data_IF_579660242683
#
_entry.id   IF_579660242683
#
_cell.length_a   1.000
_cell.length_b   1.000
_cell.length_c   1.000
_cell.angle_alpha   90.00
_cell.angle_beta   90.00
_cell.angle_gamma   90.00
#
_symmetry.space_group_name_H-M   'P 1'
#
loop_
_entity.id
_entity.type
_entity.pdbx_description
1 polymer ?
#
# COMPACT_ATOMS: atom_id res chain seq x y z
N UNK A 1 0.10 37.26 28.46
CA UNK A 1 0.30 36.06 28.46
C UNK A 1 0.54 35.14 27.35
N UNK A 2 1.54 34.94 27.23
CA UNK A 2 1.71 34.46 25.86
C UNK A 2 0.80 32.97 25.57
N UNK A 3 0.35 32.57 24.61
CA UNK A 3 -0.64 31.16 24.12
C UNK A 3 0.61 30.50 23.93
N UNK A 4 0.64 29.02 25.07
CA UNK A 4 1.16 27.61 24.70
C UNK A 4 0.83 27.09 23.46
N UNK A 5 1.47 27.02 22.50
CA UNK A 5 0.86 25.64 21.70
C UNK A 5 1.82 24.70 21.64
N UNK A 6 0.84 23.27 21.63
CA UNK A 6 1.19 21.97 21.68
C UNK A 6 0.75 21.44 20.44
N UNK A 7 1.97 20.92 19.95
CA UNK A 7 1.95 20.66 18.64
C UNK A 7 1.72 18.89 18.97
N UNK A 8 0.56 18.48 19.25
CA UNK A 8 0.33 17.22 19.31
C UNK A 8 0.56 16.62 18.72
N UNK A 9 0.47 16.85 17.03
CA UNK A 9 0.80 15.47 15.95
C UNK A 9 2.22 15.26 15.56
N UNK A 10 2.89 16.54 16.03
CA UNK A 10 4.85 15.72 16.00
C UNK A 10 4.73 14.97 16.37
N UNK A 11 4.41 15.49 17.91
CA UNK A 11 5.11 14.14 18.72
C UNK A 11 4.41 12.10 18.21
N UNK A 12 3.46 12.11 17.54
CA UNK A 12 2.74 11.06 17.66
C UNK A 12 3.45 10.35 15.88
N UNK A 13 3.77 11.60 15.80
CA UNK A 13 4.44 11.21 13.95
C UNK A 13 6.15 10.55 14.44
N UNK A 14 6.79 11.54 15.78
CA UNK A 14 7.90 11.17 15.78
C UNK A 14 8.14 9.73 16.30
N UNK A 15 7.29 9.17 17.04
CA UNK A 15 7.30 7.85 17.99
C UNK A 15 7.06 6.77 16.94
N UNK A 16 6.43 7.07 15.48
CA UNK A 16 5.75 6.24 14.76
C UNK A 16 6.97 6.03 13.61
N UNK A 17 7.61 7.20 13.68
CA UNK A 17 8.86 7.15 12.51
C UNK A 17 9.78 6.30 13.27
N UNK A 18 9.80 6.36 14.50
CA UNK A 18 11.05 5.45 15.13
C UNK A 18 10.70 4.43 15.18
N UNK A 19 9.31 3.52 15.45
CA UNK A 19 8.78 2.22 15.25
C UNK A 19 9.25 1.85 13.69
N UNK A 20 8.91 2.56 13.27
CA UNK A 20 8.98 2.43 11.34
C UNK A 20 9.92 2.01 10.80
N UNK A 21 10.97 2.67 11.47
CA UNK A 21 13.10 2.58 10.96
C UNK A 21 13.30 1.25 11.58
N UNK A 22 12.46 0.98 12.78
CA UNK A 22 12.89 -0.37 13.52
C UNK A 22 12.12 -1.67 12.38
N UNK A 23 10.78 -1.64 12.53
CA UNK A 23 10.25 -2.49 11.48
C UNK A 23 10.57 -2.79 9.99
N UNK A 24 11.31 -1.68 9.14
CA UNK A 24 12.04 -1.52 8.36
C UNK A 24 13.40 -2.14 8.27
N UNK A 25 13.91 -2.32 9.91
CA UNK A 25 15.46 -2.86 9.65
C UNK A 25 15.21 -4.38 9.79
N UNK A 26 13.92 -4.82 9.99
CA UNK A 26 13.70 -6.24 10.87
C UNK A 26 13.05 -6.83 8.72
N UNK A 27 12.41 -5.96 8.55
CA UNK A 27 12.09 -6.58 7.13
C UNK A 27 13.34 -6.91 6.25
N UNK A 28 14.29 -6.38 6.33
CA UNK A 28 15.49 -5.87 5.53
C UNK A 28 16.43 -7.78 5.88
N UNK A 29 16.44 -7.55 7.60
CA UNK A 29 16.97 -8.78 7.96
C UNK A 29 16.44 -10.00 7.74
N UNK A 30 14.94 -10.03 7.54
CA UNK A 30 14.35 -11.29 7.10
C UNK A 30 14.24 -11.11 5.36
N UNK A 31 14.87 -10.24 4.42
CA UNK A 31 14.57 -10.34 3.12
C UNK A 31 13.08 -10.29 2.59
N UNK A 32 12.51 -9.66 3.48
CA UNK A 32 11.25 -9.18 2.93
C UNK A 32 10.48 -7.82 2.88
N UNK A 33 10.16 -7.84 1.15
CA UNK A 33 9.65 -6.66 0.50
C UNK A 33 8.01 -6.04 1.36
N UNK A 34 8.00 -5.15 1.61
CA UNK A 34 7.01 -4.83 1.99
C UNK A 34 6.23 -3.39 1.19
N UNK A 35 4.94 -4.08 0.79
CA UNK A 35 4.45 -2.39 0.08
C UNK A 35 3.08 -2.35 1.07
N UNK A 36 3.39 -0.82 1.58
CA UNK A 36 1.59 -0.21 2.25
C UNK A 36 0.70 0.28 1.04
N UNK A 37 -0.21 -0.67 0.78
CA UNK A 37 -1.25 -0.55 -0.66
C UNK A 37 -2.74 0.38 0.58
N UNK A 38 -2.32 1.67 -0.42
CA UNK A 38 -3.23 2.95 -0.08
C UNK A 38 -4.50 3.08 -0.68
N UNK A 39 -5.41 3.09 -0.30
CA UNK A 39 -6.84 3.81 -1.23
C UNK A 39 -8.43 4.62 -0.55
N UNK A 40 -8.99 5.19 -1.34
CA UNK A 40 -10.09 5.40 -1.35
C UNK A 40 -11.20 4.00 -0.66
N UNK A 41 -11.95 3.96 -0.12
CA UNK A 41 -13.10 2.86 0.40
C UNK A 41 -13.68 2.39 -1.42
N UNK A 42 -13.88 0.97 -1.53
CA UNK A 42 -14.27 0.60 -2.78
C UNK A 42 -13.31 1.07 -4.09
N UNK A 43 -12.53 1.61 -4.18
CA UNK A 43 -11.02 1.47 -4.97
C UNK A 43 -10.36 0.42 -5.32
N UNK A 44 -10.80 -0.72 -4.86
CA UNK A 44 -10.27 -2.22 -5.24
C UNK A 44 -9.29 -2.60 -4.52
N UNK A 45 -8.90 -2.29 -3.17
CA UNK A 45 -7.82 -2.70 -2.40
C UNK A 45 -7.85 -4.25 -2.05
N UNK A 46 -8.78 -4.66 -1.52
CA UNK A 46 -8.62 -6.25 -1.57
C UNK A 46 -8.77 -7.17 -3.07
N UNK A 47 -9.73 -6.63 -4.41
CA UNK A 47 -9.52 -7.24 -5.67
C UNK A 47 -8.28 -7.53 -6.24
N UNK A 48 -7.38 -6.34 -5.95
CA UNK A 48 -5.46 -5.69 -6.01
C UNK A 48 -5.06 -7.24 -6.05
N UNK A 49 -5.20 -6.55 -4.42
CA UNK A 49 -4.22 -7.74 -3.73
C UNK A 49 -4.65 -9.84 -3.87
N UNK A 50 -5.46 -9.84 -4.45
CA UNK A 50 -6.25 -11.23 -4.99
C UNK A 50 -5.35 -11.33 -6.12
N UNK A 51 -5.48 -10.00 -6.96
CA UNK A 51 -4.92 -10.55 -8.28
C UNK A 51 -3.26 -10.90 -8.34
N UNK A 52 -2.36 -9.81 -7.38
CA UNK A 52 -0.83 -10.11 -7.42
C UNK A 52 -1.02 -11.29 -6.33
N UNK A 53 -1.70 -11.71 -5.70
CA UNK A 53 -1.63 -13.15 -4.61
C UNK A 53 -1.54 -14.22 -6.18
N UNK A 54 -2.50 -14.04 -7.09
CA UNK A 54 -2.70 -15.06 -8.09
C UNK A 54 -1.71 -15.31 -9.18
N UNK A 55 -0.74 -13.85 -9.63
CA UNK A 55 0.20 -13.91 -10.14
C UNK A 55 1.70 -13.76 -9.84
N UNK A 56 1.36 -13.51 -8.72
CA UNK A 56 2.98 -14.05 -7.74
C UNK A 56 3.35 -14.85 -6.95
N UNK A 57 2.12 -15.89 -6.37
CA UNK A 57 2.41 -16.55 -5.69
C UNK A 57 3.18 -18.05 -5.93
N UNK A 58 3.40 -17.84 -7.30
CA UNK A 58 4.10 -18.81 -8.09
C UNK A 58 5.59 -18.71 -7.62
N UNK A 59 6.38 -17.42 -7.45
CA UNK A 59 7.67 -16.88 -7.57
C UNK A 59 7.84 -16.21 -5.92
N UNK A 60 6.98 -16.35 -5.15
CA UNK A 60 7.12 -15.70 -4.02
C UNK A 60 6.18 -16.16 -2.90
N UNK A 61 6.89 -16.51 -1.87
CA UNK A 61 5.82 -16.48 -0.54
C UNK A 61 5.36 -14.95 -0.05
N UNK A 62 4.32 -14.95 -0.07
CA UNK A 62 3.22 -13.37 0.67
C UNK A 62 2.91 -14.16 1.73
N UNK A 63 2.73 -12.76 2.58
CA UNK A 63 2.11 -12.56 3.39
C UNK A 63 0.94 -11.27 3.80
N UNK A 64 -0.04 -11.41 4.41
CA UNK A 64 -1.59 -10.01 3.69
C UNK A 64 -1.69 -9.74 5.40
N UNK A 65 -0.87 -8.56 6.12
CA UNK A 65 -1.72 -7.61 6.87
C UNK A 65 -2.48 -6.66 6.30
N UNK A 66 -4.03 -7.00 6.73
CA UNK A 66 -5.41 -6.25 6.55
C UNK A 66 -5.49 -5.21 7.72
N UNK A 67 -6.05 -3.91 7.25
CA UNK A 67 -6.37 -3.13 8.22
C UNK A 67 -8.20 -2.73 7.90
N UNK A 68 -8.91 -2.84 8.72
CA UNK A 68 -10.29 -2.73 8.49
C UNK A 68 -11.08 -2.39 10.12
N UNK A 69 -12.06 -1.65 10.04
CA UNK A 69 -12.58 -0.96 10.90
C UNK A 69 -13.50 -2.34 11.67
N UNK A 70 -14.05 -3.37 11.24
CA UNK A 70 -14.81 -3.71 11.57
C UNK A 70 -14.87 -5.02 11.21
N UNK A 71 -14.94 -5.32 9.90
CA UNK A 71 -15.00 -7.01 9.21
C UNK A 71 -13.81 -7.61 8.63
N UNK A 72 -14.20 -8.87 9.13
CA UNK A 72 -13.47 -9.96 8.35
C UNK A 72 -13.34 -10.88 6.80
N UNK A 73 -14.29 -10.18 6.21
CA UNK A 73 -14.60 -10.58 4.94
C UNK A 73 -13.45 -10.62 4.07
N UNK A 74 -12.81 -9.40 3.75
CA UNK A 74 -11.89 -9.35 2.99
C UNK A 74 -10.18 -10.34 3.46
N UNK A 75 -10.30 -10.43 4.36
CA UNK A 75 -8.76 -11.65 5.25
C UNK A 75 -9.33 -12.99 5.29
N UNK A 76 -10.96 -13.40 5.06
CA UNK A 76 -11.30 -14.68 4.38
C UNK A 76 -11.39 -15.08 2.95
N UNK A 77 -11.27 -14.22 1.89
CA UNK A 77 -10.75 -13.88 0.49
C UNK A 77 -9.70 -14.39 0.46
N UNK A 78 -8.99 -13.32 1.01
CA UNK A 78 -7.66 -14.19 1.30
C UNK A 78 -6.81 -15.28 1.58
N UNK A 79 -6.94 -15.28 2.75
CA UNK A 79 -7.44 -16.97 3.54
C UNK A 79 -8.06 -18.39 2.31
N UNK A 80 -8.45 -18.10 1.69
CA UNK A 80 -9.19 -18.85 0.67
C UNK A 80 -7.84 -19.17 -0.21
N UNK A 81 -7.06 -18.11 -0.38
CA UNK A 81 -6.17 -18.32 -1.64
C UNK A 81 -4.85 -19.08 -0.98
N UNK A 82 -4.88 -19.45 0.02
CA UNK A 82 -3.71 -19.90 0.96
C UNK A 82 -2.48 -19.69 1.28
N UNK A 83 -2.99 -18.05 1.30
CA UNK A 83 -1.63 -17.00 2.02
C UNK A 83 -2.15 -16.49 3.48
N UNK A 84 -1.05 -16.61 4.17
CA UNK A 84 -0.85 -16.25 5.31
C UNK A 84 -1.47 -14.67 5.54
N UNK A 85 -2.75 -14.82 6.59
CA UNK A 85 -2.85 -13.04 6.91
C UNK A 85 -3.17 -13.07 8.23
N UNK A 86 -2.96 -11.55 8.36
CA UNK A 86 -3.45 -11.68 9.90
C UNK A 86 -4.32 -10.11 9.86
N UNK A 87 -5.29 -9.82 10.43
CA UNK A 87 -6.58 -8.93 10.47
C UNK A 87 -5.98 -7.71 11.71
N UNK A 88 -5.72 -6.76 11.42
CA UNK A 88 -5.81 -5.65 12.20
C UNK A 88 -7.07 -4.68 12.61
N UNK A 89 -7.70 -5.07 13.36
CA UNK A 89 -9.52 -4.11 13.71
C UNK A 89 -8.94 -3.12 14.53
N UNK A 90 -9.42 -1.95 13.82
CA UNK A 90 -8.56 -0.49 14.03
C UNK A 90 -9.51 0.19 15.34
N UNK A 91 -10.91 -0.60 15.31
CA UNK A 91 -11.79 -0.07 16.09
C UNK A 91 -12.02 1.35 15.84
N UNK A 92 -12.15 2.10 14.71
CA UNK A 92 -12.44 3.20 13.96
C UNK A 92 -11.29 3.98 13.53
N UNK A 93 -9.93 3.76 13.79
CA UNK A 93 -8.59 4.35 13.62
C UNK A 93 -9.03 4.56 11.60
N UNK A 94 -8.56 5.73 11.32
CA UNK A 94 -8.65 6.05 9.98
C UNK A 94 -7.17 5.35 8.71
N UNK A 95 -6.45 5.05 9.66
CA UNK A 95 -4.80 4.52 9.31
C UNK A 95 -4.22 3.42 10.23
N UNK A 96 -3.45 2.64 9.97
CA UNK A 96 -2.50 2.49 10.61
C UNK A 96 -1.74 2.27 10.94
N UNK A 97 -0.54 2.46 12.18
CA UNK A 97 0.38 2.89 12.57
C UNK A 97 1.53 1.43 12.04
N UNK A 98 2.65 1.83 12.84
CA UNK A 98 3.86 1.09 13.14
C UNK A 98 4.17 0.51 14.02
N UNK A 99 2.81 0.47 15.35
CA UNK A 99 3.15 -0.05 16.82
C UNK A 99 2.09 -1.11 15.84
N UNK A 100 0.79 -0.92 15.46
CA UNK A 100 -0.01 -1.90 14.94
C UNK A 100 0.34 -3.61 13.92
N UNK A 101 1.64 -2.46 12.87
CA UNK A 101 2.11 -3.31 12.09
C UNK A 101 2.92 -4.29 13.30
N UNK A 102 3.95 -3.62 14.07
CA UNK A 102 4.41 -4.39 14.67
C UNK A 102 3.78 -5.84 15.40
N UNK A 103 2.82 -5.33 15.94
CA UNK A 103 2.18 -6.39 16.52
C UNK A 103 1.41 -7.47 15.30
N UNK A 104 0.98 -6.87 14.51
CA UNK A 104 0.80 -8.04 12.96
C UNK A 104 1.57 -8.45 13.03
N UNK A 105 2.71 -8.23 12.46
CA UNK A 105 4.16 -9.14 11.89
C UNK A 105 4.17 -10.19 12.67
N UNK A 106 3.89 -10.21 14.01
CA UNK A 106 4.32 -11.05 15.13
C UNK A 106 3.63 -12.35 15.22
N UNK A 107 1.93 -12.27 14.83
CA UNK A 107 0.85 -12.61 14.41
C UNK A 107 1.16 -13.57 12.80
N UNK A 108 1.57 -12.81 12.13
CA UNK A 108 1.61 -13.61 10.35
C UNK A 108 3.20 -14.07 10.33
N UNK A 109 3.78 -14.26 10.96
CA UNK A 109 5.48 -15.06 10.97
C UNK A 109 6.02 -14.24 10.18
N UNK A 110 6.67 -13.15 9.85
CA UNK A 110 7.61 -12.75 8.54
C UNK A 110 8.50 -13.31 8.06
N UNK A 111 9.58 -14.06 8.86
CA UNK A 111 10.39 -14.91 8.47
C UNK A 111 9.59 -15.86 7.63
N UNK A 112 10.97 -15.87 6.53
CA UNK A 112 10.70 -16.55 5.40
C UNK A 112 10.04 -16.24 4.38
N UNK A 113 8.99 -14.89 4.42
CA UNK A 113 7.97 -14.09 3.53
C UNK A 113 9.23 -13.39 2.42
N UNK A 114 8.45 -13.62 1.00
CA UNK A 114 9.17 -12.53 0.52
C UNK A 114 8.83 -11.26 0.19
N UNK A 115 7.71 -11.07 0.19
CA UNK A 115 6.50 -9.98 0.11
C UNK A 115 5.65 -10.32 1.04
N UNK A 116 5.28 -8.98 2.06
CA UNK A 116 4.26 -8.42 2.46
C UNK A 116 3.21 -7.37 2.28
N UNK A 117 1.98 -7.36 1.92
CA UNK A 117 1.39 -6.12 1.57
C UNK A 117 0.23 -6.35 2.39
N UNK A 118 0.54 -4.60 2.94
CA UNK A 118 -0.80 -3.79 4.00
C UNK A 118 -1.72 -3.26 3.09
N UNK A 119 -2.53 -3.78 3.41
CA UNK A 119 -3.87 -3.16 3.00
C UNK A 119 -3.88 -2.13 3.99
N UNK A 120 -4.17 -0.92 3.86
CA UNK A 120 -4.85 0.07 5.15
C UNK A 120 -5.66 0.34 4.67
N UNK A 121 -6.19 1.38 5.89
CA UNK A 121 -7.68 1.76 5.87
C UNK A 121 -7.89 2.45 4.70
N UNK A 122 -9.50 2.29 4.46
CA UNK A 122 -9.60 2.81 3.40
C UNK A 122 -9.94 4.76 3.57
N UNK A 123 -8.92 5.61 3.06
CA UNK A 123 -8.71 6.74 3.48
C UNK A 123 -7.58 7.80 2.12
N UNK A 124 -7.64 8.29 2.34
CA UNK A 124 -6.95 9.26 1.19
C UNK A 124 -6.28 10.37 2.06
N UNK A 125 -5.99 10.39 3.23
CA UNK A 125 -5.43 11.46 3.51
C UNK A 125 -4.29 10.83 4.73
N UNK A 126 -4.80 10.19 5.81
CA UNK A 126 -3.98 10.16 7.10
C UNK A 126 -3.31 9.03 6.75
N UNK A 127 -3.26 7.61 5.82
CA UNK A 127 -2.39 6.59 5.45
C UNK A 127 -1.02 7.12 4.96
N UNK A 128 -1.36 8.50 3.65
CA UNK A 128 -0.22 9.08 3.75
C UNK A 128 0.69 9.48 4.14
N UNK A 129 0.55 10.11 5.85
CA UNK A 129 1.50 10.68 6.43
C UNK A 129 2.36 9.39 7.72
N UNK A 130 1.87 8.43 8.05
CA UNK A 130 2.73 7.44 8.31
C UNK A 130 3.42 6.16 7.63
N UNK A 131 4.52 6.20 8.36
CA UNK A 131 5.56 5.29 7.89
C UNK A 131 5.35 3.89 8.55
N UNK A 132 5.27 2.74 8.00
CA UNK A 132 4.83 1.43 8.49
C UNK A 132 6.27 0.66 8.10
N UNK A 133 7.60 0.92 8.00
CA UNK A 133 8.66 0.52 7.59
C UNK A 133 9.07 -0.24 5.97
N UNK A 134 7.56 0.21 5.39
CA UNK A 134 7.35 -0.48 3.56
C UNK A 134 8.72 -0.16 3.14
N UNK A 135 8.93 -0.82 2.19
CA UNK A 135 9.95 -0.69 0.97
C UNK A 135 8.80 1.19 -0.25
N UNK A 136 7.67 0.29 -0.52
CA UNK A 136 7.19 1.24 -1.11
C UNK A 136 5.49 1.03 -0.69
N UNK A 137 5.10 2.73 -0.53
CA UNK A 137 3.56 3.47 -0.77
C UNK A 137 3.18 3.42 -2.47
N UNK A 138 1.96 2.54 -2.39
CA UNK A 138 1.26 2.01 -3.60
C UNK A 138 -0.13 2.54 -3.05
N UNK A 139 -0.63 3.42 -4.08
CA UNK A 139 -1.77 3.77 -3.86
C UNK A 139 -2.43 3.62 -4.72
N UNK A 140 -4.00 3.34 -5.09
CA UNK A 140 -5.08 2.95 -6.06
C UNK A 140 -6.03 3.95 -5.84
N UNK A 141 -6.15 4.48 -7.29
CA UNK A 141 -7.44 5.25 -7.87
C UNK A 141 -7.45 4.63 -8.36
N UNK A 142 -9.49 4.52 -8.44
CA UNK A 142 -10.50 4.29 -9.41
C UNK A 142 -11.12 5.29 -10.87
N UNK A 143 -11.05 4.85 -11.47
CA UNK A 143 -11.97 5.73 -12.74
C UNK A 143 -12.78 6.54 -12.10
N UNK A 144 -13.85 5.78 -11.72
CA UNK A 144 -15.01 6.24 -11.27
C UNK A 144 -14.65 7.23 -10.02
N UNK A 145 -13.64 7.34 -9.61
CA UNK A 145 -13.39 8.64 -8.65
C UNK A 145 -13.07 9.92 -8.82
N UNK A 146 -12.65 10.14 -10.18
CA UNK A 146 -12.41 11.28 -10.97
C UNK A 146 -10.68 11.67 -10.97
N UNK A 147 -10.87 12.24 -12.29
CA UNK A 147 -9.31 12.37 -12.40
C UNK A 147 -9.06 13.78 -11.86
N UNK A 148 -9.77 14.21 -10.96
CA UNK A 148 -9.33 15.55 -10.04
C UNK A 148 -8.98 15.27 -9.29
N UNK A 149 -8.73 14.04 -8.35
CA UNK A 149 -8.43 13.67 -6.77
C UNK A 149 -7.05 14.03 -6.53
N UNK A 150 -5.76 13.90 -7.47
CA UNK A 150 -4.45 14.62 -7.41
C UNK A 150 -4.61 15.98 -6.37
N UNK A 151 -5.94 16.57 -7.29
CA UNK A 151 -5.80 18.34 -6.75
C UNK A 151 -6.27 18.27 -5.20
N UNK A 152 -7.14 17.88 -5.19
CA UNK A 152 -7.65 17.20 -3.83
C UNK A 152 -6.84 16.70 -2.53
N UNK A 153 -6.02 15.65 -2.76
CA UNK A 153 -5.07 14.62 -1.92
C UNK A 153 -3.59 14.79 -2.39
N UNK A 154 -3.23 16.00 -2.59
CA UNK A 154 -1.89 16.40 -3.07
C UNK A 154 -0.73 15.60 -2.10
N UNK A 155 -0.89 15.15 -0.94
CA UNK A 155 -0.13 14.14 0.07
C UNK A 155 0.27 12.76 -0.57
N UNK A 156 -0.92 12.43 -0.88
CA UNK A 156 -1.35 10.94 -1.18
C UNK A 156 -0.57 10.72 -2.42
N UNK A 157 -0.76 11.36 -3.38
CA UNK A 157 0.39 11.02 -4.51
C UNK A 157 1.59 11.51 -5.08
N UNK A 158 2.02 12.58 -3.83
CA UNK A 158 3.02 12.81 -3.42
C UNK A 158 4.10 11.98 -2.72
N UNK A 159 4.01 11.29 -1.96
CA UNK A 159 4.38 10.00 -1.03
C UNK A 159 4.86 9.01 -1.57
N UNK A 160 3.80 8.54 -2.61
CA UNK A 160 3.82 7.73 -2.95
C UNK A 160 4.86 6.94 -4.36
N UNK A 161 5.11 5.85 -4.41
CA UNK A 161 6.13 5.48 -5.26
C UNK A 161 5.55 4.85 -6.53
N UNK A 162 3.95 3.85 -6.17
CA UNK A 162 3.76 3.97 -7.29
C UNK A 162 2.02 3.83 -7.08
N UNK A 163 1.46 4.05 -8.21
CA UNK A 163 0.35 4.46 -8.46
C UNK A 163 -0.31 3.68 -9.25
N UNK A 164 -1.70 2.81 -8.91
CA UNK A 164 -2.58 2.05 -9.83
C UNK A 164 -3.62 2.91 -9.96
N UNK A 165 -4.08 3.05 -11.42
CA UNK A 165 -5.18 3.72 -11.65
C UNK A 165 -6.00 2.44 -12.06
N UNK A 166 -6.88 2.13 -11.27
CA UNK A 166 -7.72 0.78 -11.29
C UNK A 166 -9.38 0.78 -12.10
N UNK A 167 -9.91 -0.05 -12.46
CA UNK A 167 -10.75 -0.03 -12.70
C UNK A 167 -10.83 0.43 -14.28
N UNK A 168 -10.23 0.21 -15.17
CA UNK A 168 -9.63 0.92 -16.69
C UNK A 168 -10.55 0.47 -17.66
N UNK A 169 -11.05 -0.88 -17.02
CA UNK A 169 -12.64 -0.91 -17.64
C UNK A 169 -14.06 -0.40 -17.89
N UNK A 170 -14.07 0.64 -17.01
CA UNK A 170 -14.87 1.46 -16.66
C UNK A 170 -14.85 2.95 -17.33
N UNK A 171 -13.48 3.71 -17.87
CA UNK A 171 -13.14 4.42 -18.56
C UNK A 171 -14.13 4.90 -19.37
N UNK A 172 -14.65 3.80 -20.48
CA UNK A 172 -15.93 4.12 -21.41
C UNK A 172 -17.21 4.67 -21.00
N UNK A 173 -17.14 4.75 -19.50
CA UNK A 173 -18.48 4.89 -18.68
C UNK A 173 -18.72 6.35 -17.70
N UNK A 174 -17.49 7.02 -18.40
CA UNK A 174 -16.87 8.50 -16.96
C UNK A 174 -16.45 8.87 -18.04
N UNK A 175 -16.37 10.08 -17.70
CA UNK A 175 -15.86 11.32 -18.10
C UNK A 175 -14.43 11.37 -17.50
N UNK A 176 -13.68 10.18 -16.82
CA UNK A 176 -12.23 10.52 -16.51
C UNK A 176 -11.07 10.61 -17.64
N UNK A 177 -10.54 12.04 -17.40
CA UNK A 177 -9.46 12.08 -18.52
C UNK A 177 -8.12 11.77 -18.31
N UNK A 178 -7.75 10.52 -19.07
CA UNK A 178 -6.37 9.52 -18.37
C UNK A 178 -5.45 10.58 -18.63
N UNK A 179 -5.23 11.44 -19.60
CA UNK A 179 -4.14 12.48 -20.29
C UNK A 179 -3.86 13.21 -19.24
N UNK A 180 -4.92 13.89 -18.73
CA UNK A 180 -5.18 15.05 -17.96
C UNK A 180 -4.69 14.47 -16.95
N UNK A 181 -4.96 13.55 -16.26
CA UNK A 181 -5.16 13.15 -14.59
C UNK A 181 -3.36 12.80 -14.73
N UNK A 182 -2.78 11.79 -15.36
CA UNK A 182 -1.13 11.45 -15.80
C UNK A 182 -0.09 12.98 -16.00
N UNK A 183 -0.56 13.82 -16.31
CA UNK A 183 -0.10 15.18 -16.69
C UNK A 183 -0.09 15.69 -15.65
N UNK A 184 -1.08 15.99 -14.44
CA UNK A 184 -1.43 16.69 -13.14
C UNK A 184 -0.52 15.35 -12.02
N UNK A 185 -0.58 14.14 -12.36
CA UNK A 185 0.88 13.13 -11.16
C UNK A 185 1.85 13.60 -11.49
N UNK A 186 1.89 13.58 -12.64
CA UNK A 186 3.53 14.09 -13.19
C UNK A 186 4.06 15.26 -12.48
N UNK A 187 3.44 16.10 -12.50
CA UNK A 187 3.95 17.84 -12.26
C UNK A 187 4.27 17.55 -10.81
N UNK A 188 3.34 16.67 -10.30
CA UNK A 188 3.37 16.65 -8.55
C UNK A 188 4.41 15.57 -8.16
N UNK A 189 4.64 14.65 -8.75
CA UNK A 189 5.48 13.63 -8.76
C UNK A 189 6.11 13.06 -9.91
N UNK A 190 7.14 13.64 -10.52
CA UNK A 190 7.72 12.90 -11.59
C UNK A 190 8.09 11.54 -11.58
N UNK A 191 8.82 11.44 -10.12
CA UNK A 191 9.16 9.45 -10.10
C UNK A 191 7.84 8.28 -9.87
N UNK A 192 7.19 8.74 -9.83
CA UNK A 192 5.47 7.97 -9.41
C UNK A 192 5.47 6.76 -10.86
N UNK A 193 5.91 5.75 -10.59
CA UNK A 193 5.26 4.49 -11.53
C UNK A 193 3.68 4.65 -11.61
N UNK A 194 3.45 4.82 -12.77
CA UNK A 194 1.76 4.64 -13.21
C UNK A 194 1.21 3.51 -13.57
N UNK A 195 0.27 2.65 -13.06
CA UNK A 195 -0.47 1.62 -14.20
C UNK A 195 -1.65 1.52 -14.34
N UNK A 196 -1.99 2.19 -15.32
CA UNK A 196 -2.97 1.36 -16.08
C UNK A 196 -3.96 0.23 -15.66
N UNK A 197 -4.79 -0.26 -14.63
CA UNK A 197 -4.99 -1.77 -14.52
C UNK A 197 -6.97 -1.85 -14.06
N UNK A 198 -7.26 -3.45 -14.57
CA UNK A 198 -8.33 -3.16 -13.80
C UNK A 198 -8.50 -4.81 -12.72
N UNK A 199 -8.39 -4.94 -11.81
CA UNK A 199 -8.59 -5.77 -11.38
C UNK A 199 -9.82 -6.92 -11.45
N UNK A 200 -10.84 -6.45 -11.97
CA UNK A 200 -11.86 -7.45 -12.59
C UNK A 200 -11.30 -8.25 -13.69
N UNK A 201 -10.64 -7.72 -14.85
CA UNK A 201 -10.51 -8.29 -16.40
C UNK A 201 -8.81 -8.61 -16.01
N UNK A 202 -8.26 -8.49 -15.08
CA UNK A 202 -6.68 -8.78 -14.49
C UNK A 202 -5.70 -7.50 -16.15
N UNK A 203 -6.37 -6.62 -16.85
CA UNK A 203 -5.85 -5.76 -17.98
C UNK A 203 -4.41 -4.73 -17.22
N UNK A 204 -3.47 -4.89 -17.74
CA UNK A 204 -2.18 -4.21 -17.10
C UNK A 204 -1.32 -4.67 -15.62
N UNK A 205 -2.17 -6.21 -15.21
CA UNK A 205 -1.58 -6.86 -14.06
C UNK A 205 -0.32 -7.28 -14.45
N UNK A 206 0.28 -8.02 -15.28
CA UNK A 206 1.86 -8.58 -16.06
C UNK A 206 2.28 -7.34 -15.84
N UNK A 207 2.38 -6.30 -16.36
CA UNK A 207 3.21 -4.96 -15.98
C UNK A 207 3.79 -5.00 -14.82
N UNK A 208 2.58 -4.87 -14.19
CA UNK A 208 2.51 -4.39 -12.57
C UNK A 208 3.00 -5.47 -11.44
N UNK A 209 2.82 -6.71 -11.81
CA UNK A 209 3.70 -7.61 -11.05
C UNK A 209 5.33 -8.20 -11.94
N UNK A 210 5.25 -7.73 -12.88
CA UNK A 210 6.85 -7.50 -13.35
C UNK A 210 7.87 -6.53 -12.64
N UNK A 211 7.04 -5.76 -12.55
CA UNK A 211 8.03 -4.42 -11.70
C UNK A 211 7.87 -4.82 -10.56
N UNK A 212 6.77 -5.43 -9.39
CA UNK A 212 7.04 -5.50 -8.36
C UNK A 212 8.05 -6.74 -8.08
N UNK A 213 7.79 -8.14 -8.81
CA UNK A 213 9.16 -8.92 -9.11
C UNK A 213 10.53 -8.53 -9.13
N UNK A 214 10.77 -7.52 -10.21
CA UNK A 214 12.12 -7.08 -10.32
C UNK A 214 12.22 -6.22 -8.78
N UNK A 215 11.57 -5.38 -8.25
CA UNK A 215 11.49 -4.80 -6.50
C UNK A 215 12.01 -5.60 -5.98
N UNK A 216 11.19 -6.46 -5.76
CA UNK A 216 11.57 -7.57 -4.45
C UNK A 216 12.84 -8.04 -4.78
N UNK A 217 13.44 -8.60 -6.00
CA UNK A 217 14.65 -8.87 -6.15
C UNK A 217 16.11 -8.09 -6.16
N UNK A 218 15.28 -6.69 -6.32
CA UNK A 218 16.92 -5.84 -6.36
C UNK A 218 16.70 -5.34 -4.44
N UNK A 219 16.13 -5.69 -3.94
CA UNK A 219 16.06 -5.07 -2.49
C UNK A 219 16.62 -6.55 -1.68
N UNK A 220 16.28 -7.86 -1.99
CA UNK A 220 17.45 -8.80 -1.72
C UNK A 220 18.48 -8.76 -1.73
N UNK A 221 18.95 -8.25 -3.57
CA UNK A 221 20.41 -8.29 -3.62
C UNK A 221 21.12 -7.15 -3.09
N UNK A 222 20.48 -6.04 -2.59
CA UNK A 222 21.23 -5.33 -1.99
C UNK A 222 21.10 -5.79 -0.13
N UNK A 223 20.18 -6.04 0.14
CA UNK A 223 20.80 -6.78 1.61
C UNK A 223 21.26 -7.99 2.10
N UNK A 224 21.99 -8.48 0.40
CA UNK A 224 22.71 -9.98 0.23
C UNK A 224 24.43 -9.20 0.56
N UNK A 225 24.27 -7.89 0.13
CA UNK A 225 25.71 -7.35 -0.01
C UNK A 225 26.05 -6.69 0.95
N UNK A 226 25.43 -6.29 1.97
CA UNK A 226 25.68 -5.97 3.48
C UNK A 226 26.06 -6.73 4.24
N UNK A 227 26.50 -8.02 3.82
CA UNK A 227 26.80 -9.13 5.00
C UNK A 227 27.68 -9.72 4.90
#
# INVERSE_FOLDING_TARGET
MAVKTINVNKDILGVNEALALNLKKAFEINNTFVINLMAAPGAGKTSTILRLIENLSADFKIGVIEGDIASDVDSRKIQERNVDVVQINTDGACHLDANMITAACSGLGIEGKDLVIIENVGNLVCPAEFNLGENIKMMILSVPEGHDKPLKYPLMFTESQALLINKVDLTPYTDFNMDEFQKTVRAMNPGIKMFPVSAKTGDGFSELTEWIGQQIKAAKKMNGSSK
#
